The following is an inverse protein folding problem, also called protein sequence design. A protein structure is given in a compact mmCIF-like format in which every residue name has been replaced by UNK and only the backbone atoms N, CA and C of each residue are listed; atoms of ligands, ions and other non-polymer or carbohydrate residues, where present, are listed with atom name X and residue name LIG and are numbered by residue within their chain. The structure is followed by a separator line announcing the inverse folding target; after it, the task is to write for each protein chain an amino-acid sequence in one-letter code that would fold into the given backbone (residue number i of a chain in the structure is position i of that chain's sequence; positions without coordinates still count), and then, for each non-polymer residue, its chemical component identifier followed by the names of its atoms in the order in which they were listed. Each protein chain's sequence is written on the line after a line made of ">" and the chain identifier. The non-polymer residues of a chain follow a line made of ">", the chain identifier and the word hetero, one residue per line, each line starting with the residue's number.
data_IF_127423714119
#
_entry.id   IF_127423714119
#
_cell.length_a   1.000
_cell.length_b   1.000
_cell.length_c   1.000
_cell.angle_alpha   90.00
_cell.angle_beta   90.00
_cell.angle_gamma   90.00
#
_symmetry.space_group_name_H-M   'P 1'
#
loop_
_entity.id
_entity.type
_entity.pdbx_description
1 polymer ?
#
# COMPACT_ATOMS: atom_id res chain seq x y z
N UNK A 1 1.01 3.72 11.10
CA UNK A 1 0.97 4.78 12.66
C UNK A 1 2.45 4.60 12.58
N UNK A 2 2.93 5.74 12.55
CA UNK A 2 4.16 5.97 13.28
C UNK A 2 4.33 6.46 14.58
N UNK A 3 4.93 5.82 16.02
CA UNK A 3 4.94 6.81 17.03
C UNK A 3 5.52 7.83 16.92
N UNK A 4 4.75 8.66 18.06
CA UNK A 4 5.68 9.95 17.89
C UNK A 4 7.23 9.57 18.60
N UNK A 5 7.50 10.51 17.69
CA UNK A 5 9.32 10.65 18.49
C UNK A 5 9.77 9.64 17.55
N UNK A 6 9.11 8.60 16.61
CA UNK A 6 10.28 8.26 15.43
C UNK A 6 10.76 6.63 15.69
N UNK A 7 9.73 5.97 16.34
CA UNK A 7 10.08 4.63 16.25
C UNK A 7 10.51 3.79 17.13
N UNK A 8 11.99 4.17 17.93
CA UNK A 8 12.41 3.48 19.03
C UNK A 8 11.52 3.26 20.14
N UNK A 9 10.89 2.09 19.35
CA UNK A 9 10.39 1.19 20.78
C UNK A 9 10.77 0.11 21.25
N UNK A 10 11.89 -0.22 21.18
CA UNK A 10 12.57 -1.22 21.88
C UNK A 10 12.52 -2.46 21.28
N UNK A 11 11.70 -2.38 20.00
CA UNK A 11 11.71 -3.45 19.11
C UNK A 11 12.71 -4.03 18.21
N UNK A 12 13.92 -4.56 17.37
CA UNK A 12 15.15 -4.11 16.53
C UNK A 12 14.67 -3.78 15.47
N UNK A 13 13.55 -3.71 14.63
CA UNK A 13 13.42 -2.86 13.24
C UNK A 13 13.10 -1.36 13.68
N UNK A 14 12.95 -0.96 15.11
CA UNK A 14 13.21 0.26 15.48
C UNK A 14 14.62 1.43 15.64
N UNK A 15 15.09 0.39 15.32
CA UNK A 15 16.44 0.68 15.54
C UNK A 15 17.14 1.64 13.93
N UNK A 16 18.05 2.07 14.17
CA UNK A 16 19.19 2.67 12.37
C UNK A 16 20.06 1.35 12.71
N UNK A 17 19.72 0.79 11.10
CA UNK A 17 20.42 -0.01 10.70
C UNK A 17 19.93 -1.55 10.77
N UNK A 18 18.25 -1.59 11.13
CA UNK A 18 17.67 -2.72 11.41
C UNK A 18 16.89 -2.96 9.95
N UNK A 19 17.02 -2.50 8.95
CA UNK A 19 16.90 -2.38 7.85
C UNK A 19 18.17 -2.75 6.78
N UNK A 20 17.99 -3.64 6.03
CA UNK A 20 18.95 -4.26 5.25
C UNK A 20 19.47 -3.49 4.07
N UNK A 21 18.40 -2.28 3.45
CA UNK A 21 18.68 -1.83 2.29
C UNK A 21 18.36 -0.42 2.79
N UNK A 22 18.00 -0.15 3.46
CA UNK A 22 18.07 1.49 3.86
C UNK A 22 18.42 1.27 5.52
N UNK A 23 19.66 1.73 5.60
CA UNK A 23 20.31 1.75 6.69
C UNK A 23 20.74 3.20 7.67
N UNK A 24 20.49 4.10 6.92
CA UNK A 24 20.29 5.12 7.62
C UNK A 24 18.92 6.11 7.92
N UNK A 25 17.52 5.19 8.30
CA UNK A 25 16.66 5.44 8.78
C UNK A 25 16.04 4.24 9.66
N UNK A 26 15.23 4.52 11.04
CA UNK A 26 14.85 3.43 11.29
C UNK A 26 13.48 3.37 11.09
N UNK A 27 13.47 1.78 10.60
CA UNK A 27 12.15 1.18 10.01
C UNK A 27 10.90 1.78 9.97
N UNK A 28 10.33 2.23 11.52
CA UNK A 28 9.22 2.71 12.17
C UNK A 28 9.28 4.09 12.00
N UNK A 29 9.31 4.37 10.78
CA UNK A 29 9.56 6.09 10.92
C UNK A 29 8.60 6.64 9.51
N UNK A 30 8.61 8.20 9.46
CA UNK A 30 8.15 8.83 8.76
C UNK A 30 9.47 8.78 7.88
N UNK A 31 10.22 8.88 8.16
CA UNK A 31 11.43 9.43 7.49
C UNK A 31 11.77 7.42 6.32
N UNK A 32 11.38 6.60 6.83
CA UNK A 32 11.85 5.69 6.62
C UNK A 32 10.88 5.41 5.11
N UNK A 33 9.17 5.31 5.72
CA UNK A 33 8.18 5.04 4.30
C UNK A 33 7.72 6.52 3.66
N UNK A 34 7.52 7.44 4.42
CA UNK A 34 6.41 8.20 3.93
C UNK A 34 7.70 9.05 3.09
N UNK A 35 8.51 10.02 3.86
CA UNK A 35 9.82 10.89 3.65
C UNK A 35 9.87 10.48 1.95
N UNK A 36 10.32 9.46 1.71
CA UNK A 36 10.88 8.97 0.91
C UNK A 36 9.42 9.20 -0.65
N UNK A 37 8.46 9.05 -0.44
CA UNK A 37 7.41 8.92 -1.15
C UNK A 37 6.98 10.56 -1.43
N UNK A 38 6.94 11.41 -0.53
CA UNK A 38 7.15 12.73 -0.45
C UNK A 38 7.61 13.45 -1.31
N UNK A 39 9.08 12.81 -0.97
CA UNK A 39 9.91 13.77 -1.94
C UNK A 39 10.29 13.77 -3.75
N UNK A 40 9.32 12.34 -3.87
CA UNK A 40 9.26 12.19 -5.07
C UNK A 40 8.08 12.86 -5.63
N UNK A 41 6.78 12.69 -4.88
CA UNK A 41 5.96 13.66 -5.45
C UNK A 41 5.66 15.25 -5.69
N UNK A 42 6.89 15.81 -4.86
CA UNK A 42 7.20 16.78 -4.49
C UNK A 42 8.25 17.72 -5.83
N UNK A 43 9.03 16.44 -6.11
CA UNK A 43 10.28 16.85 -7.34
C UNK A 43 9.18 16.22 -8.70
N UNK A 44 8.01 15.50 -8.85
CA UNK A 44 7.24 15.19 -9.90
C UNK A 44 6.62 16.02 -10.32
N UNK A 45 6.22 17.56 -9.01
CA UNK A 45 5.41 18.71 -9.69
C UNK A 45 3.78 18.37 -9.40
N UNK A 46 3.54 17.07 -8.56
CA UNK A 46 2.52 16.98 -8.30
C UNK A 46 1.14 18.21 -7.15
N UNK A 47 0.29 18.16 -7.27
CA UNK A 47 -0.29 19.47 -6.27
C UNK A 47 -0.75 18.37 -5.03
N UNK A 48 -0.79 18.30 -4.23
CA UNK A 48 -0.96 17.18 -2.94
C UNK A 48 -1.00 18.09 -1.35
N UNK A 49 -2.28 17.35 -1.10
CA UNK A 49 -2.25 17.87 0.28
C UNK A 49 -2.12 16.74 1.06
N UNK A 50 -1.37 17.07 2.64
CA UNK A 50 -1.13 15.76 3.57
C UNK A 50 -2.24 15.68 4.34
N UNK A 51 -2.28 14.30 5.18
CA UNK A 51 -3.24 14.14 6.35
C UNK A 51 -2.45 13.17 7.13
N UNK A 52 -2.65 13.23 8.22
CA UNK A 52 -2.42 11.96 9.31
C UNK A 52 -3.60 11.24 9.26
N UNK A 53 -3.10 9.77 9.81
CA UNK A 53 -4.21 8.68 10.61
C UNK A 53 -5.08 9.32 11.24
N UNK A 54 -4.72 10.26 12.12
CA UNK A 54 -5.38 10.65 13.02
C UNK A 54 -6.49 12.22 12.15
N UNK A 55 -5.93 12.64 11.38
CA UNK A 55 -7.36 13.30 11.08
C UNK A 55 -8.18 12.73 9.87
N UNK A 56 -7.67 11.05 9.35
CA UNK A 56 -8.40 10.65 8.78
C UNK A 56 -9.55 9.92 9.18
N UNK A 57 -9.29 9.95 10.89
CA UNK A 57 -10.20 9.13 11.94
C UNK A 57 -10.91 10.01 12.65
N UNK A 58 -10.44 10.85 12.36
CA UNK A 58 -11.15 12.36 13.32
C UNK A 58 -12.58 13.20 12.06
N UNK A 59 -11.82 13.15 10.74
CA UNK A 59 -12.99 13.90 9.72
C UNK A 59 -13.20 12.97 8.47
N UNK A 60 -14.69 12.83 9.13
CA UNK A 60 -15.52 11.96 8.20
C UNK A 60 -15.81 12.47 6.71
N UNK A 61 -15.23 14.06 6.23
CA UNK A 61 -15.67 14.85 5.18
C UNK A 61 -14.08 15.08 4.73
N UNK A 62 -12.59 14.64 5.41
CA UNK A 62 -11.64 15.16 4.71
C UNK A 62 -11.06 14.67 3.45
N UNK A 63 -11.52 13.88 3.13
CA UNK A 63 -11.35 13.30 1.77
C UNK A 63 -12.27 13.97 0.58
N UNK A 64 -13.45 14.37 1.03
CA UNK A 64 -14.86 14.90 0.31
C UNK A 64 -14.47 15.96 -1.18
N UNK A 65 -12.93 16.72 -1.00
CA UNK A 65 -13.21 17.70 -1.86
C UNK A 65 -11.98 16.73 -3.51
N UNK A 66 -11.60 15.62 -2.36
CA UNK A 66 -10.57 15.06 -3.76
C UNK A 66 -10.98 14.12 -4.47
N UNK A 67 -10.28 13.93 -5.49
CA UNK A 67 -10.39 12.76 -6.26
C UNK A 67 -9.90 11.38 -6.13
N UNK A 68 -8.65 11.55 -5.40
CA UNK A 68 -7.49 10.47 -5.26
C UNK A 68 -7.20 10.76 -3.94
N UNK A 69 -7.20 9.60 -2.97
CA UNK A 69 -6.36 9.28 -2.27
C UNK A 69 -5.17 8.46 -2.00
N UNK A 70 -4.03 8.57 -1.38
CA UNK A 70 -3.17 7.85 -1.67
C UNK A 70 -2.33 7.53 -0.21
N UNK A 71 -1.74 6.29 -0.28
CA UNK A 71 -1.01 5.81 0.87
C UNK A 71 -0.01 5.21 0.28
N UNK A 72 1.43 5.03 1.05
CA UNK A 72 2.53 5.04 1.11
C UNK A 72 3.11 3.78 1.79
N UNK A 73 3.91 2.77 1.35
CA UNK A 73 4.71 2.37 2.67
C UNK A 73 3.80 1.04 3.64
N UNK A 74 3.81 1.35 5.06
CA UNK A 74 3.70 0.23 5.71
C UNK A 74 2.15 1.03 6.47
N UNK A 75 1.18 0.76 6.27
CA UNK A 75 0.08 1.15 6.24
C UNK A 75 -0.96 -0.20 6.92
N UNK A 76 -0.49 -0.42 8.38
CA UNK A 76 -1.29 -1.58 8.70
C UNK A 76 -2.18 -1.61 9.78
N UNK A 77 -2.41 -0.36 10.26
CA UNK A 77 -3.37 -0.03 12.01
C UNK A 77 -4.28 1.08 11.23
N UNK A 78 -5.53 0.66 11.42
CA UNK A 78 -7.02 1.13 10.82
C UNK A 78 -7.89 1.16 11.68
N UNK A 79 -7.93 2.55 12.37
CA UNK A 79 -9.44 2.37 13.09
C UNK A 79 -10.20 2.24 12.08
N UNK A 80 -11.69 2.01 12.71
CA UNK A 80 -12.86 1.74 12.10
C UNK A 80 -13.38 2.47 11.62
N UNK A 81 -12.98 3.88 11.99
CA UNK A 81 -13.56 5.39 11.38
C UNK A 81 -13.00 5.62 9.89
N UNK A 82 -11.18 5.73 10.27
CA UNK A 82 -10.47 5.81 9.06
C UNK A 82 -11.07 4.76 8.15
N UNK A 83 -11.42 3.85 8.33
CA UNK A 83 -11.90 2.48 6.99
C UNK A 83 -13.42 2.85 6.92
N UNK A 84 -14.46 3.06 7.59
CA UNK A 84 -15.46 3.47 7.14
C UNK A 84 -15.37 5.55 5.95
N UNK A 85 -14.58 5.72 6.45
CA UNK A 85 -14.71 7.25 5.58
C UNK A 85 -13.80 6.92 4.89
N UNK A 86 -13.03 6.26 4.17
CA UNK A 86 -12.20 5.33 3.21
C UNK A 86 -13.40 5.00 2.04
N UNK A 87 -13.90 3.33 3.08
CA UNK A 87 -14.86 3.46 2.19
C UNK A 87 -16.29 3.91 1.45
N UNK A 88 -16.65 4.96 2.15
CA UNK A 88 -17.82 5.61 1.46
C UNK A 88 -17.04 6.68 0.45
N UNK A 89 -15.65 7.38 0.57
CA UNK A 89 -15.06 8.28 -0.42
C UNK A 89 -14.86 7.36 -1.69
N UNK A 90 -14.71 5.51 -1.52
CA UNK A 90 -14.86 4.88 -2.68
C UNK A 90 -16.33 4.97 -3.30
N UNK A 91 -17.07 4.79 -2.20
CA UNK A 91 -18.73 4.14 -2.87
C UNK A 91 -19.14 6.10 -3.53
N UNK A 92 -18.91 6.99 -3.09
CA UNK A 92 -19.08 7.99 -3.47
C UNK A 92 -18.16 8.58 -4.86
N UNK A 93 -17.49 7.79 -5.31
CA UNK A 93 -16.48 7.88 -6.74
C UNK A 93 -15.01 8.09 -6.55
N UNK A 94 -15.07 8.13 -5.38
CA UNK A 94 -13.51 8.44 -5.00
C UNK A 94 -12.09 7.57 -5.49
N UNK A 95 -11.23 7.70 -5.97
CA UNK A 95 -10.40 6.74 -6.07
C UNK A 95 -9.11 6.54 -4.99
N UNK A 96 -8.74 5.58 -4.76
CA UNK A 96 -7.76 5.27 -3.91
C UNK A 96 -6.29 4.80 -4.33
N UNK A 97 -4.97 4.91 -4.06
CA UNK A 97 -4.26 4.08 -4.08
C UNK A 97 -3.27 3.74 -3.27
N UNK A 98 -3.00 2.32 -3.22
CA UNK A 98 -2.43 1.61 -2.13
C UNK A 98 -1.24 1.36 -2.54
N UNK A 99 0.15 2.22 -1.82
CA UNK A 99 1.48 1.79 -2.86
C UNK A 99 2.03 1.14 -1.30
N UNK A 100 1.89 0.56 -1.06
CA UNK A 100 2.22 -0.25 0.71
C UNK A 100 1.71 -1.59 0.67
N UNK A 101 2.12 -2.73 1.84
CA UNK A 101 1.74 -3.94 1.90
C UNK A 101 1.42 -4.35 3.04
N UNK A 102 0.94 -5.36 3.14
CA UNK A 102 0.12 -5.28 4.83
C UNK A 102 -0.76 -4.29 5.25
N UNK A 103 -1.65 -3.81 4.31
CA UNK A 103 -2.85 -2.55 4.71
C UNK A 103 -3.53 -3.19 5.03
N UNK A 104 -3.86 -2.14 6.33
CA UNK A 104 -5.14 -2.32 7.11
C UNK A 104 -5.65 -3.80 7.95
N UNK A 105 -4.26 -4.36 8.07
CA UNK A 105 -4.45 -5.69 8.71
C UNK A 105 -5.13 -5.86 10.35
N UNK A 106 -4.76 -4.62 11.09
CA UNK A 106 -5.18 -3.96 12.47
C UNK A 106 -5.80 -3.35 12.38
N UNK A 107 -6.38 -3.93 13.32
CA UNK A 107 -7.94 -2.79 13.74
C UNK A 107 -7.26 -2.52 15.17
N UNK A 108 -7.75 -1.07 15.15
CA UNK A 108 -6.86 0.03 16.26
C UNK A 108 -7.88 0.71 17.20
N UNK A 109 -8.26 1.26 18.22
CA UNK A 109 -9.13 2.18 18.98
C UNK A 109 -8.09 3.06 19.56
N UNK A 110 -8.85 4.02 19.21
CA UNK A 110 -7.88 5.83 19.27
C UNK A 110 -8.99 6.31 20.75
N UNK A 111 -8.40 6.88 21.58
CA UNK A 111 -8.74 7.38 22.56
C UNK A 111 -8.90 8.73 22.43
N UNK A 112 -9.85 9.97 22.43
CA UNK A 112 -10.32 10.79 22.14
C UNK A 112 -9.41 11.89 22.78
N UNK A 113 -9.21 11.51 24.32
CA UNK A 113 -9.03 12.34 25.52
C UNK A 113 -7.61 12.68 25.05
N UNK A 114 -6.62 11.69 24.95
CA UNK A 114 -4.94 11.70 24.93
C UNK A 114 -4.80 11.20 23.60
N UNK A 115 -5.41 10.79 22.32
CA UNK A 115 -5.13 10.55 21.23
C UNK A 115 -4.20 9.34 21.08
N UNK A 116 -4.40 8.22 21.86
CA UNK A 116 -3.74 7.17 22.63
C UNK A 116 -4.14 5.83 21.30
N UNK A 117 -3.40 5.41 21.30
CA UNK A 117 -3.65 4.26 19.95
C UNK A 117 -3.54 2.78 20.61
N UNK A 118 -4.51 1.85 20.67
CA UNK A 118 -3.80 0.42 21.66
C UNK A 118 -4.68 -0.60 19.98
N UNK A 119 -4.10 -1.62 20.12
CA UNK A 119 -4.75 -2.60 19.22
C UNK A 119 -5.76 -2.96 19.70
N UNK A 120 -6.92 -2.95 18.75
CA UNK A 120 -7.80 -4.38 18.91
C UNK A 120 -8.41 -5.39 18.62
N UNK A 121 -7.37 -6.19 17.62
CA UNK A 121 -7.43 -7.08 17.09
C UNK A 121 -7.16 -6.78 15.72
N UNK A 122 -8.21 -7.59 15.13
CA UNK A 122 -7.76 -8.06 13.38
C UNK A 122 -9.08 -8.17 12.92
N UNK A 123 -9.04 -7.53 11.51
CA UNK A 123 -9.97 -7.45 10.70
C UNK A 123 -10.90 -9.11 9.92
N UNK A 124 -11.73 -9.42 11.34
CA UNK A 124 -12.74 -11.07 11.19
C UNK A 124 -13.80 -10.86 10.16
N UNK A 125 -14.56 -10.32 10.38
CA UNK A 125 -16.17 -10.37 9.80
C UNK A 125 -15.77 -9.06 8.44
N UNK A 126 -14.87 -8.29 8.35
CA UNK A 126 -14.79 -7.34 7.24
C UNK A 126 -13.18 -7.84 6.62
N UNK A 127 -13.02 -8.99 6.46
CA UNK A 127 -11.02 -9.34 5.34
C UNK A 127 -10.91 -7.60 5.01
N UNK A 128 -9.37 -7.21 5.24
CA UNK A 128 -8.81 -6.33 4.52
C UNK A 128 -8.72 -6.17 3.15
N UNK A 129 -8.88 -7.41 2.33
CA UNK A 129 -9.00 -7.67 0.66
C UNK A 129 -10.21 -6.71 0.30
N UNK A 130 -11.30 -6.65 1.08
CA UNK A 130 -12.66 -6.30 0.68
C UNK A 130 -12.69 -4.45 0.69
N UNK A 131 -11.64 -4.38 1.09
CA UNK A 131 -11.19 -3.05 0.98
C UNK A 131 -10.03 -2.53 -0.07
N UNK A 132 -9.32 -3.17 0.17
CA UNK A 132 -7.98 -3.16 -0.57
C UNK A 132 -7.40 -3.94 -1.87
N UNK A 133 -8.56 -5.04 -1.93
CA UNK A 133 -7.97 -6.21 -2.89
C UNK A 133 -7.45 -7.34 -2.91
N UNK A 134 -6.46 -7.15 -1.78
CA UNK A 134 -5.24 -8.05 -1.53
C UNK A 134 -5.84 -8.05 -0.02
N UNK A 135 -4.60 -9.11 0.61
CA UNK A 135 -4.20 -9.53 2.17
C UNK A 135 -3.00 -9.96 2.26
N UNK A 136 -2.48 -9.78 3.17
CA UNK A 136 -1.65 -10.26 3.91
C UNK A 136 -1.70 -11.35 4.67
N UNK A 137 -2.77 -11.89 4.85
CA UNK A 137 -3.89 -13.07 5.45
C UNK A 137 -3.63 -14.57 4.01
N UNK A 138 -3.80 -14.25 3.35
CA UNK A 138 -3.95 -15.05 2.39
C UNK A 138 -2.95 -15.40 1.35
N UNK A 139 -1.81 -16.03 1.52
CA UNK A 139 -0.58 -15.86 0.91
C UNK A 139 0.54 -14.84 0.27
N UNK A 140 -0.12 -13.47 1.40
CA UNK A 140 0.83 -12.66 1.51
C UNK A 140 2.23 -13.15 2.64
N UNK A 141 3.05 -12.37 2.79
CA UNK A 141 4.58 -12.87 3.23
C UNK A 141 5.18 -11.74 3.53
N UNK A 142 6.39 -12.23 4.57
CA UNK A 142 7.15 -11.33 4.99
C UNK A 142 8.58 -12.25 5.13
N UNK A 143 9.54 -11.08 4.28
CA UNK A 143 10.78 -11.29 4.54
C UNK A 143 12.44 -10.52 5.29
N UNK A 144 12.91 -10.81 6.18
CA UNK A 144 13.58 -10.39 7.17
C UNK A 144 15.38 -10.08 6.66
N UNK A 145 15.67 -9.53 6.74
CA UNK A 145 17.05 -8.69 6.49
C UNK A 145 17.51 -9.20 4.77
N UNK A 146 18.49 -9.61 4.44
CA UNK A 146 18.89 -10.10 2.88
C UNK A 146 17.85 -10.96 2.07
N UNK A 147 17.07 -10.11 1.03
CA UNK A 147 16.49 -11.19 0.16
C UNK A 147 16.63 -11.32 -1.38
N UNK A 148 16.61 -12.39 -1.66
CA UNK A 148 16.89 -12.80 -3.13
C UNK A 148 16.27 -11.68 -4.24
N UNK A 149 16.60 -11.14 -4.77
CA UNK A 149 16.29 -10.10 -6.05
C UNK A 149 15.03 -10.51 -6.46
N UNK A 150 13.78 -10.09 -6.04
CA UNK A 150 12.62 -10.60 -7.03
C UNK A 150 11.95 -9.04 -6.57
N UNK A 151 11.77 -9.42 -7.96
CA UNK A 151 10.31 -7.96 -8.56
C UNK A 151 8.78 -8.84 -9.11
N UNK A 152 8.18 -7.60 -9.31
CA UNK A 152 6.68 -8.15 -10.66
C UNK A 152 7.09 -8.65 -11.52
N UNK A 153 6.78 -9.47 -11.99
CA UNK A 153 6.37 -10.34 -13.35
C UNK A 153 4.90 -9.47 -13.99
N UNK A 154 4.93 -8.84 -14.80
CA UNK A 154 3.49 -8.04 -15.67
C UNK A 154 2.90 -9.61 -16.37
N UNK A 155 1.85 -9.40 -15.36
CA UNK A 155 0.61 -10.13 -16.90
C UNK A 155 -0.20 -9.81 -17.56
N UNK A 156 -0.75 -8.24 -17.31
CA UNK A 156 -1.50 -7.69 -17.93
C UNK A 156 -1.13 -6.41 -19.20
N UNK A 157 0.03 -6.76 -19.80
CA UNK A 157 0.92 -5.48 -20.03
C UNK A 157 0.12 -4.17 -21.18
N UNK A 158 -1.00 -4.80 -21.36
CA UNK A 158 -2.05 -3.41 -22.09
C UNK A 158 -2.75 -2.42 -21.40
N UNK A 159 -2.66 -3.00 -19.87
CA UNK A 159 -3.33 -1.81 -18.95
C UNK A 159 -2.93 -0.72 -19.00
N UNK A 160 -3.71 0.33 -18.23
CA UNK A 160 -3.59 1.78 -18.87
C UNK A 160 -2.13 2.15 -17.58
N UNK A 161 -2.04 1.70 -16.18
CA UNK A 161 -1.32 1.51 -15.45
C UNK A 161 0.60 1.71 -16.15
N UNK A 162 0.63 1.16 -17.49
CA UNK A 162 1.95 0.99 -18.46
C UNK A 162 2.16 1.74 -19.43
N UNK A 163 1.10 2.18 -19.63
CA UNK A 163 1.44 3.40 -21.04
C UNK A 163 2.67 3.80 -20.99
N UNK A 164 3.15 3.98 -21.64
CA UNK A 164 4.72 4.44 -21.48
C UNK A 164 6.24 3.56 -20.79
N UNK A 165 5.47 2.46 -20.28
CA UNK A 165 6.51 1.17 -19.94
C UNK A 165 6.61 0.48 -21.38
N UNK A 166 8.18 0.31 -21.49
CA UNK A 166 8.21 -1.35 -22.07
C UNK A 166 8.34 -1.78 -21.77
N UNK A 167 6.79 -2.62 -21.96
CA UNK A 167 6.97 -3.89 -21.15
C UNK A 167 6.14 -4.72 -22.13
N UNK A 168 6.00 -5.85 -21.88
CA UNK A 168 5.27 -6.86 -22.43
C UNK A 168 4.83 -8.65 -20.95
N UNK A 169 4.02 -8.92 -21.61
CA UNK A 169 4.01 -10.22 -20.76
C UNK A 169 5.02 -10.84 -20.47
N UNK A 170 5.19 -11.26 -18.68
CA UNK A 170 6.18 -11.94 -18.50
C UNK A 170 7.68 -10.93 -18.24
N UNK A 171 7.29 -9.74 -18.59
CA UNK A 171 8.83 -8.48 -18.11
C UNK A 171 8.52 -8.64 -16.57
N UNK A 172 9.57 -8.41 -16.59
CA UNK A 172 10.08 -8.41 -14.63
C UNK A 172 10.80 -7.13 -14.16
N UNK A 173 9.99 -5.87 -13.35
CA UNK A 173 10.87 -5.08 -13.09
C UNK A 173 11.13 -4.87 -11.52
N UNK A 174 11.99 -4.27 -11.18
CA UNK A 174 12.00 -3.89 -9.47
C UNK A 174 13.19 -4.71 -8.90
N UNK A 175 13.53 -6.16 -9.67
CA UNK A 175 14.26 -7.07 -8.98
C UNK A 175 15.02 -6.92 -8.68
N UNK A 176 16.02 -6.03 -9.20
CA UNK A 176 17.45 -5.63 -8.67
C UNK A 176 17.16 -5.01 -7.20
N UNK A 177 16.09 -3.53 -7.28
CA UNK A 177 16.22 -2.95 -6.28
C UNK A 177 15.18 -3.73 -5.01
N UNK A 178 15.03 -5.23 -5.39
CA UNK A 178 14.03 -5.92 -4.28
C UNK A 178 12.98 -5.35 -4.08
N UNK A 179 12.27 -5.13 -5.21
CA UNK A 179 11.26 -4.35 -4.75
C UNK A 179 9.85 -4.78 -4.40
N UNK A 180 9.81 -6.18 -3.76
CA UNK A 180 9.06 -6.93 -3.14
C UNK A 180 9.21 -7.40 -1.93
N UNK A 181 8.80 -7.06 -1.00
CA UNK A 181 9.39 -7.15 0.70
C UNK A 181 9.09 -5.38 1.03
N UNK A 182 9.11 -5.63 2.40
CA UNK A 182 9.93 -6.49 3.15
C UNK A 182 8.46 -7.39 4.01
N UNK A 183 7.19 -6.85 3.66
CA UNK A 183 5.82 -7.45 4.03
C UNK A 183 5.02 -7.40 2.47
N UNK A 184 4.48 -8.24 2.07
CA UNK A 184 3.27 -8.06 0.83
C UNK A 184 2.23 -9.08 0.98
N UNK A 185 1.52 -8.67 -0.10
CA UNK A 185 -0.05 -8.66 0.11
C UNK A 185 -0.09 -9.86 -1.01
N UNK A 186 -0.89 -10.75 -1.40
CA UNK A 186 -1.72 -11.44 -2.13
C UNK A 186 -3.10 -11.26 -2.63
N UNK A 187 -3.60 -11.66 -3.44
CA UNK A 187 -4.87 -11.81 -3.83
C UNK A 187 -5.61 -12.59 -3.45
N UNK A 188 -6.87 -12.64 -3.07
CA UNK A 188 -7.35 -13.54 -2.33
C UNK A 188 -8.91 -14.28 -3.35
N UNK A 189 -8.91 -14.95 -2.82
CA UNK A 189 -9.85 -16.78 -4.36
C UNK A 189 -11.17 -15.33 -4.73
N UNK A 190 -11.63 -15.08 -3.26
CA UNK A 190 -13.24 -14.27 -3.90
C UNK A 190 -12.78 -12.61 -4.24
N UNK A 191 -11.42 -12.21 -4.43
CA UNK A 191 -11.41 -10.89 -4.72
C UNK A 191 -11.64 -10.68 -6.34
N UNK A 192 -12.29 -9.17 -6.31
CA UNK A 192 -12.70 -8.78 -7.41
C UNK A 192 -11.44 -8.06 -7.99
N UNK A 193 -10.25 -8.52 -7.84
CA UNK A 193 -9.19 -8.02 -8.30
C UNK A 193 -8.58 -7.88 -9.44
N UNK A 194 -8.57 -7.12 -10.52
CA UNK A 194 -7.56 -7.67 -11.48
C UNK A 194 -6.28 -7.48 -11.56
N UNK A 195 -5.57 -8.85 -11.63
CA UNK A 195 -4.25 -8.47 -11.11
C UNK A 195 -3.24 -8.17 -12.45
N UNK A 196 -2.38 -7.37 -12.75
CA UNK A 196 -1.45 -6.80 -13.50
C UNK A 196 -0.38 -7.11 -13.05
N UNK A 197 0.38 -7.46 -12.12
CA UNK A 197 1.88 -8.07 -12.10
C UNK A 197 1.70 -9.10 -10.82
N UNK A 198 2.44 -10.07 -10.40
CA UNK A 198 2.69 -11.19 -9.68
C UNK A 198 4.29 -11.26 -9.42
N UNK A 199 4.31 -11.89 -7.88
CA UNK A 199 6.06 -11.99 -8.11
C UNK A 199 5.92 -13.18 -6.85
N UNK A 200 6.52 -14.34 -7.23
CA UNK A 200 6.69 -15.66 -6.03
C UNK A 200 7.38 -15.17 -4.79
N UNK A 201 6.64 -15.62 -3.80
CA UNK A 201 7.17 -15.78 -2.79
C UNK A 201 7.71 -16.87 -1.98
N UNK A 202 8.40 -17.49 -2.72
CA UNK A 202 9.05 -19.28 -2.49
C UNK A 202 10.33 -18.90 -1.35
N UNK A 203 10.53 -19.47 -0.36
CA UNK A 203 11.23 -19.35 0.74
C UNK A 203 10.99 -18.18 1.67
N UNK A 204 9.33 -17.43 1.26
CA UNK A 204 9.47 -16.14 2.66
C UNK A 204 8.49 -17.32 3.47
N UNK A 205 8.45 -16.21 4.52
CA UNK A 205 7.81 -16.58 5.94
C UNK A 205 6.00 -16.03 5.45
N UNK A 206 5.45 -17.15 4.59
CA UNK A 206 3.95 -16.90 4.23
C UNK A 206 3.19 -18.20 5.16
N UNK A 207 2.45 -16.90 5.81
CA UNK A 207 1.25 -18.54 6.25
C UNK A 207 -0.45 -17.83 5.77
N UNK A 208 -0.89 -18.61 5.36
CA UNK A 208 -2.14 -18.62 5.26
C UNK A 208 -3.26 -18.02 6.10
N UNK A 209 -4.73 -18.06 5.97
CA UNK A 209 -5.38 -17.85 6.94
C UNK A 209 -5.52 -18.98 8.29
N UNK A 210 -5.00 -20.23 7.96
CA UNK A 210 -5.17 -21.26 9.02
C UNK A 210 -3.61 -21.51 10.01
N UNK A 211 -2.76 -20.45 9.81
CA UNK A 211 -1.60 -20.32 10.57
C UNK A 211 -0.70 -21.28 9.67
N UNK A 212 -0.86 -21.95 8.51
CA UNK A 212 -0.33 -23.03 7.79
C UNK A 212 0.78 -22.37 6.89
N UNK A 213 1.84 -22.80 6.50
CA UNK A 213 2.51 -22.66 5.27
C UNK A 213 1.75 -22.33 3.96
N UNK A 214 1.70 -21.08 2.85
CA UNK A 214 1.59 -21.28 2.05
C UNK A 214 1.60 -22.17 0.67
N UNK A 215 1.71 -22.67 -0.28
CA UNK A 215 2.49 -23.16 -1.05
C UNK A 215 2.86 -22.43 -2.69
N UNK A 216 2.08 -21.73 -2.80
CA UNK A 216 1.57 -20.55 -3.86
C UNK A 216 1.61 -19.29 -3.21
N UNK A 217 2.34 -18.67 -2.50
CA UNK A 217 2.54 -17.65 -2.24
C UNK A 217 2.53 -16.53 -3.47
N UNK A 218 2.30 -15.01 -3.66
CA UNK A 218 3.02 -14.64 -4.38
C UNK A 218 2.27 -12.93 -3.93
N UNK A 219 3.16 -11.81 -4.67
CA UNK A 219 2.90 -11.06 -3.59
C UNK A 219 1.91 -10.28 -5.37
N UNK A 220 1.08 -9.40 -5.19
CA UNK A 220 0.22 -9.69 -6.57
C UNK A 220 -0.42 -7.78 -5.95
N UNK A 221 0.38 -7.73 -7.60
CA UNK A 221 0.08 -6.30 -7.81
C UNK A 221 -1.52 -5.60 -8.65
N UNK A 222 -2.26 -5.08 -8.69
CA UNK A 222 -3.52 -5.12 -9.19
C UNK A 222 -4.87 -3.68 -9.22
N UNK A 223 -5.64 -3.60 -9.95
CA UNK A 223 -6.34 -2.67 -9.28
C UNK A 223 -8.17 -3.79 -9.44
N UNK A 224 -9.32 -2.90 -8.65
CA UNK A 224 -10.65 -3.54 -8.85
C UNK A 224 -11.62 -2.12 -8.81
N UNK A 225 -12.49 -2.22 -9.88
CA UNK A 225 -13.63 -0.86 -9.96
C UNK A 225 -14.69 -1.20 -8.94
N UNK A 226 -15.49 0.02 -7.96
CA UNK A 226 -16.37 0.17 -8.01
C UNK A 226 -16.77 1.24 -8.59
N UNK A 227 -17.51 2.10 -7.66
CA UNK A 227 -17.76 3.92 -7.83
C UNK A 227 -16.87 3.95 -8.23
N UNK A 228 -15.66 4.42 -7.56
CA UNK A 228 -14.35 4.70 -7.76
C UNK A 228 -13.31 3.51 -7.84
N UNK A 229 -12.44 3.91 -8.49
CA UNK A 229 -11.33 3.08 -8.72
C UNK A 229 -10.11 2.89 -7.48
N UNK A 230 -9.81 1.46 -7.10
CA UNK A 230 -8.64 1.16 -6.10
C UNK A 230 -7.47 0.69 -7.09
N UNK A 231 -6.29 0.94 -6.73
CA UNK A 231 -4.96 0.40 -7.22
C UNK A 231 -4.19 -0.05 -5.94
N UNK A 232 -3.61 -0.97 -5.69
CA UNK A 232 -2.88 -1.69 -4.99
C UNK A 232 -1.73 -2.66 -5.51
N UNK A 233 -0.60 -1.68 -4.77
CA UNK A 233 1.13 -2.03 -5.38
C UNK A 233 1.49 -3.53 -4.52
N UNK A 234 0.44 -4.19 -3.52
CA UNK A 234 1.12 -5.57 -2.66
C UNK A 234 2.37 -5.63 -2.28
N UNK A 235 3.10 -4.29 -1.85
CA UNK A 235 4.72 -4.21 -1.38
C UNK A 235 4.85 -3.14 -0.56
N UNK A 236 5.08 -3.11 0.76
CA UNK A 236 5.87 -2.44 1.65
C UNK A 236 6.85 -1.34 0.82
N UNK A 237 7.61 -2.20 0.15
CA UNK A 237 9.30 -1.39 -0.36
C UNK A 237 8.72 -0.37 -1.98
N UNK A 238 7.42 -0.22 -2.01
CA UNK A 238 7.57 0.56 -3.37
C UNK A 238 7.97 2.08 -3.10
N UNK A 239 7.72 2.52 -1.78
CA UNK A 239 8.03 4.16 -1.78
C UNK A 239 9.85 3.90 -1.79
N UNK A 240 10.67 3.20 -1.26
CA UNK A 240 12.29 3.21 -1.34
C UNK A 240 12.47 2.96 -2.64
N UNK A 241 11.72 2.01 -3.58
CA UNK A 241 12.34 1.72 -5.02
C UNK A 241 11.75 3.08 -5.62
N UNK A 242 11.15 3.47 -5.69
CA UNK A 242 10.20 5.03 -6.03
C UNK A 242 11.09 6.29 -6.09
N UNK A 243 12.09 6.34 -4.51
CA UNK A 243 13.03 6.70 -4.53
C UNK A 243 13.97 7.09 -5.02
N UNK A 244 14.64 5.22 -5.26
CA UNK A 244 15.75 5.11 -6.02
C UNK A 244 15.94 5.33 -7.47
N UNK A 245 15.00 5.66 -7.67
CA UNK A 245 14.15 5.55 -9.02
C UNK A 245 14.26 4.86 -10.07
N UNK A 246 13.80 3.85 -10.12
CA UNK A 246 13.19 2.39 -10.64
C UNK A 246 12.00 3.11 -11.92
N UNK A 247 12.70 3.39 -13.27
CA UNK A 247 12.32 3.64 -14.31
C UNK A 247 10.34 3.62 -14.35
N UNK A 248 10.06 2.12 -14.17
CA UNK A 248 8.73 1.13 -14.33
C UNK A 248 8.38 1.49 -13.14
N UNK A 249 8.48 1.77 -12.23
CA UNK A 249 8.24 2.26 -10.63
C UNK A 249 7.53 3.40 -10.99
N UNK A 250 8.44 4.36 -11.50
CA UNK A 250 7.96 5.60 -11.22
C UNK A 250 7.03 6.23 -12.22
N UNK A 251 7.28 5.47 -13.18
CA UNK A 251 6.53 4.75 -14.43
C UNK A 251 4.82 4.89 -13.65
N UNK A 252 4.62 3.77 -13.34
CA UNK A 252 3.35 3.46 -13.16
C UNK A 252 3.03 4.26 -12.14
N UNK A 253 3.60 4.27 -10.91
CA UNK A 253 3.29 5.54 -10.01
C UNK A 253 2.73 6.86 -10.75
N UNK A 254 3.02 7.73 -11.44
CA UNK A 254 3.15 8.35 -12.35
C UNK A 254 1.54 8.47 -13.13
N UNK A 255 1.54 7.57 -13.51
CA UNK A 255 -0.05 6.62 -14.46
C UNK A 255 -1.24 6.87 -13.50
N UNK A 256 -0.90 5.80 -12.37
CA UNK A 256 -1.39 5.66 -11.47
C UNK A 256 -2.02 7.38 -10.51
N UNK A 257 -1.44 7.78 -10.46
CA UNK A 257 -1.40 9.46 -9.66
C UNK A 257 -2.19 10.28 -10.89
N UNK A 258 -1.70 10.36 -12.37
CA UNK A 258 -2.12 10.88 -13.06
C UNK A 258 -3.51 10.79 -13.47
N UNK A 259 -4.21 9.58 -13.55
CA UNK A 259 -5.23 8.94 -14.56
C UNK A 259 -5.84 9.02 -12.91
N UNK A 260 -5.51 8.80 -11.56
CA UNK A 260 -6.90 8.69 -10.55
C UNK A 260 -7.33 10.35 -10.00
N UNK A 261 -6.07 11.18 -10.18
CA UNK A 261 -7.08 12.10 -9.72
C UNK A 261 -7.69 12.78 -10.78
N UNK A 262 -7.14 12.66 -12.39
CA UNK A 262 -7.98 13.50 -13.09
C UNK A 262 -9.81 13.44 -12.59
N UNK A 263 -10.35 14.35 -12.55
CA UNK A 263 -11.23 14.86 -12.35
C UNK A 263 -12.59 13.68 -13.07
N UNK A 264 -12.93 12.60 -12.70
CA UNK A 264 -13.93 11.95 -13.45
C UNK A 264 -14.96 12.90 -13.08
N UNK A 265 -16.12 12.54 -14.37
CA UNK A 265 -17.25 13.40 -14.41
C UNK A 265 -18.21 13.01 -13.22
N UNK A 266 -17.92 13.71 -11.60
CA UNK A 266 -18.54 13.86 -10.82
C UNK A 266 -19.80 14.86 -11.28
N UNK A 267 -20.13 14.98 -12.18
CA UNK A 267 -21.37 15.87 -12.45
C UNK A 267 -22.16 15.02 -12.18
N UNK A 268 -22.94 14.95 -11.18
CA UNK A 268 -25.03 14.53 -10.55
C UNK A 268 -24.89 13.13 -9.61
N UNK A 269 -23.47 13.48 -8.64
CA UNK A 269 -23.79 12.21 -7.65
C UNK A 269 -24.06 13.03 -6.11
N UNK A 270 -24.46 14.51 -6.16
CA UNK A 270 -24.63 15.16 -5.00
C UNK A 270 -25.48 16.37 -5.09
N UNK A 271 -26.51 15.46 -5.03
CA UNK A 271 -28.00 16.24 -4.97
C UNK A 271 -28.42 15.80 -4.11
#
# INVERSE_FOLDING_TARGET
>A
MHRPGGGTGGHPWDEVNADFYDRATPRQTFAHWDAKAIAWLERSGFAVDYCTDLDLHGDHDLVRGYALLVTFGHNEYWSNEMRAHVERFIEAGGNVAFFGGNTCWFRVAVDEADLSISRAGRWIERCEHSLTGVSFRNGGGKWVGDRPPTGYRVTTPQHWIYNGCAVRAGTIFGAQQRLIGYECDSVCHDSNLQTLASASLEGWDVRDGSGELSENACATMGTFARNGTVFNAGTTDWARVLHEGEPIVERITSNVITRLSSPLRRALAWQ
#
